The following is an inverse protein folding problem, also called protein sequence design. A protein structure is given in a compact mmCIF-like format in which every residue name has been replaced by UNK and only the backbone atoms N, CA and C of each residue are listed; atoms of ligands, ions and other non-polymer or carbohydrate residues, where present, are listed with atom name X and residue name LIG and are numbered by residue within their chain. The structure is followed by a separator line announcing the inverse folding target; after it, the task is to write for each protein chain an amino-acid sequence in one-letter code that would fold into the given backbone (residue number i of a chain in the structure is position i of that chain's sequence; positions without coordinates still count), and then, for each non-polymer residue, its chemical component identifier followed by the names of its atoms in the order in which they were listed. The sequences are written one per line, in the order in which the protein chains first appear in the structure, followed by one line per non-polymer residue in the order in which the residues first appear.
data_IF_491850633022
#
_entry.id   IF_491850633022
#
_cell.length_a   1.000
_cell.length_b   1.000
_cell.length_c   1.000
_cell.angle_alpha   90.00
_cell.angle_beta   90.00
_cell.angle_gamma   90.00
#
_symmetry.space_group_name_H-M   'P 1'
#
loop_
_entity.id
_entity.type
_entity.pdbx_description
1 polymer ?
#
# COMPACT_ATOMS: atom_id res chain seq x y z
N UNK A 1 -5.99 -9.33 -18.26
CA UNK A 1 -6.59 -7.87 -18.73
C UNK A 1 -5.44 -7.71 -19.64
N UNK A 2 -5.55 -7.10 -21.04
CA UNK A 2 -4.95 -6.63 -21.94
C UNK A 2 -3.95 -5.67 -21.23
N UNK A 3 -3.36 -5.11 -21.72
CA UNK A 3 -2.17 -4.25 -21.39
C UNK A 3 -3.49 -2.71 -21.01
N UNK A 4 -3.11 -2.12 -19.76
CA UNK A 4 -3.94 -1.28 -19.59
C UNK A 4 -4.05 0.10 -20.13
N UNK A 5 -2.65 0.15 -20.94
CA UNK A 5 -2.51 1.28 -22.05
C UNK A 5 -2.36 0.72 -23.68
N UNK A 6 -2.99 1.01 -24.38
CA UNK A 6 -3.11 0.74 -25.71
C UNK A 6 -2.39 2.23 -26.67
N UNK A 7 -0.96 2.14 -26.61
CA UNK A 7 -0.09 2.94 -27.20
C UNK A 7 -0.70 3.72 -28.54
N UNK A 8 -1.75 2.55 -29.16
CA UNK A 8 -2.83 2.96 -30.62
C UNK A 8 -3.97 4.34 -30.30
N UNK A 9 -4.06 3.83 -29.26
CA UNK A 9 -5.58 4.66 -28.32
C UNK A 9 -5.02 6.34 -27.72
N UNK A 10 -5.55 7.52 -28.36
CA UNK A 10 -4.79 8.88 -28.31
C UNK A 10 -5.07 9.21 -26.64
N UNK A 11 -5.59 8.67 -26.29
CA UNK A 11 -6.70 8.68 -24.97
C UNK A 11 -5.09 8.18 -23.32
N UNK A 12 -5.32 6.99 -24.11
CA UNK A 12 -3.99 5.89 -23.15
C UNK A 12 -2.55 6.51 -23.72
N UNK A 13 -2.39 7.51 -25.06
CA UNK A 13 -1.35 8.30 -24.44
C UNK A 13 -1.18 9.38 -23.80
N UNK A 14 -2.28 10.26 -23.54
CA UNK A 14 -2.82 11.23 -22.41
C UNK A 14 -2.50 11.15 -21.08
N UNK A 15 -2.98 9.51 -20.95
CA UNK A 15 -2.66 8.85 -19.72
C UNK A 15 -1.51 9.03 -19.49
N UNK A 16 -0.34 8.12 -19.88
CA UNK A 16 0.82 8.27 -19.74
C UNK A 16 2.19 8.85 -19.75
N UNK A 17 1.67 9.95 -20.62
CA UNK A 17 1.96 11.32 -20.78
C UNK A 17 2.13 12.46 -19.30
N UNK A 18 0.46 12.16 -18.64
CA UNK A 18 0.19 12.63 -17.62
C UNK A 18 1.08 11.95 -16.92
N UNK A 19 0.89 10.57 -16.49
CA UNK A 19 1.20 10.03 -15.49
C UNK A 19 2.78 10.22 -15.58
N UNK A 20 3.75 10.42 -15.72
CA UNK A 20 4.95 10.41 -16.20
C UNK A 20 5.70 11.71 -15.76
N UNK A 21 4.58 12.64 -16.44
CA UNK A 21 4.71 14.10 -15.55
C UNK A 21 4.44 14.01 -14.33
N UNK A 22 3.76 13.48 -13.47
CA UNK A 22 3.12 13.23 -12.01
C UNK A 22 4.55 12.64 -11.43
N UNK A 23 5.29 11.19 -12.33
CA UNK A 23 6.12 10.83 -11.81
C UNK A 23 7.60 11.15 -11.57
N UNK A 24 7.85 12.48 -12.34
CA UNK A 24 9.03 12.74 -12.65
C UNK A 24 8.87 14.23 -11.38
N UNK A 25 7.88 14.60 -11.09
CA UNK A 25 7.36 15.73 -10.08
C UNK A 25 7.05 14.96 -8.92
N UNK A 26 7.15 13.90 -8.73
CA UNK A 26 6.51 12.97 -7.28
C UNK A 26 7.53 13.36 -6.73
N UNK A 27 7.37 13.62 -5.13
CA UNK A 27 8.52 13.54 -4.01
C UNK A 27 8.59 12.43 -3.77
N UNK A 28 10.29 11.43 -4.03
CA UNK A 28 10.01 10.43 -3.24
C UNK A 28 11.28 9.93 -2.09
N UNK A 29 10.73 10.00 -1.31
CA UNK A 29 11.58 9.77 0.33
C UNK A 29 11.94 8.84 0.61
N UNK A 30 12.95 9.21 1.19
CA UNK A 30 13.10 7.64 1.84
C UNK A 30 12.60 7.56 3.10
N UNK A 31 12.18 6.31 3.83
CA UNK A 31 11.36 6.02 5.07
C UNK A 31 12.64 5.86 6.60
N UNK A 32 13.46 4.92 5.92
CA UNK A 32 14.32 4.85 6.42
C UNK A 32 14.03 3.92 7.86
N UNK A 33 14.91 3.24 8.62
CA UNK A 33 14.74 2.30 9.74
C UNK A 33 14.18 3.61 11.24
N UNK A 34 13.43 2.88 11.36
CA UNK A 34 12.32 3.42 12.61
C UNK A 34 11.77 2.10 13.43
N UNK A 35 12.59 1.86 14.91
CA UNK A 35 12.01 0.85 15.62
C UNK A 35 10.02 0.80 15.96
N UNK A 36 9.23 2.23 15.90
CA UNK A 36 8.09 2.35 16.13
C UNK A 36 7.30 1.80 15.03
N UNK A 37 7.85 2.19 13.56
CA UNK A 37 7.18 1.09 12.51
C UNK A 37 7.28 0.32 12.55
N UNK A 38 8.29 -0.20 12.73
CA UNK A 38 8.70 -2.14 13.00
C UNK A 38 7.80 -2.34 13.69
N UNK A 39 7.17 -1.74 15.26
CA UNK A 39 6.72 -2.52 16.40
C UNK A 39 5.01 -2.60 15.73
N UNK A 40 5.09 -1.43 15.22
CA UNK A 40 3.55 -1.07 14.31
C UNK A 40 3.05 -2.22 13.55
N UNK A 41 4.11 -2.31 12.13
CA UNK A 41 3.96 -3.53 11.70
C UNK A 41 3.89 -4.69 12.27
N UNK A 42 4.42 -5.26 13.35
CA UNK A 42 4.91 -6.54 13.90
C UNK A 42 3.08 -6.63 14.96
N UNK A 43 2.32 -6.00 15.01
CA UNK A 43 1.40 -5.84 15.78
C UNK A 43 -0.03 -6.16 14.66
N UNK A 44 0.16 -5.07 13.45
CA UNK A 44 -0.65 -5.33 12.12
C UNK A 44 -0.62 -6.70 11.85
N UNK A 45 0.49 -7.27 11.62
CA UNK A 45 0.55 -8.69 11.25
C UNK A 45 -0.09 -9.45 12.12
N UNK A 46 0.54 -9.59 13.39
CA UNK A 46 -0.51 -9.93 14.50
C UNK A 46 -1.81 -10.43 14.53
N UNK A 47 -2.37 -9.23 14.14
CA UNK A 47 -3.85 -8.92 14.64
C UNK A 47 -4.62 -9.23 13.42
N UNK A 48 -3.90 -8.79 12.09
CA UNK A 48 -4.78 -8.83 10.51
C UNK A 48 -4.67 -9.57 9.75
N UNK A 49 -3.26 -10.24 9.63
CA UNK A 49 -2.77 -11.22 8.51
C UNK A 49 -2.40 -12.66 9.13
N UNK A 50 -1.62 -12.59 10.61
CA UNK A 50 -1.51 -14.08 10.80
C UNK A 50 -2.95 -15.04 11.01
N UNK A 51 -4.30 -14.73 11.16
CA UNK A 51 -5.17 -15.00 11.00
C UNK A 51 -5.95 -15.37 9.74
N UNK A 52 -5.18 -15.30 8.73
CA UNK A 52 -5.41 -15.19 7.60
C UNK A 52 -5.11 -16.74 6.85
N UNK A 53 -3.79 -17.47 7.68
CA UNK A 53 -3.63 -18.51 7.87
C UNK A 53 -3.10 -18.78 6.40
N UNK A 54 -2.06 -18.06 6.17
CA UNK A 54 -2.28 -17.91 4.48
C UNK A 54 -0.84 -19.30 4.45
N UNK A 55 -0.94 -19.83 2.93
CA UNK A 55 0.08 -20.76 2.51
C UNK A 55 1.71 -20.18 2.57
N UNK A 56 2.76 -21.11 2.94
CA UNK A 56 4.11 -20.42 3.62
C UNK A 56 4.89 -20.42 2.16
N UNK A 57 4.39 -20.41 1.28
CA UNK A 57 4.85 -20.71 -0.06
C UNK A 57 3.99 -19.40 -0.60
N UNK A 58 3.44 -18.93 -0.35
CA UNK A 58 2.00 -18.00 -1.19
C UNK A 58 2.97 -16.93 -1.78
N UNK A 59 2.73 -16.58 -2.92
CA UNK A 59 3.35 -15.56 -3.30
C UNK A 59 2.07 -14.04 -2.64
N UNK A 60 3.67 -13.42 -1.76
CA UNK A 60 3.25 -12.13 -0.97
C UNK A 60 3.99 -10.86 -1.93
N UNK A 61 3.15 -9.52 -1.86
CA UNK A 61 3.46 -8.37 -2.36
C UNK A 61 3.24 -7.85 -1.21
N UNK A 62 4.22 -6.73 -1.30
CA UNK A 62 4.40 -5.23 -0.10
C UNK A 62 4.34 -4.56 -0.82
N UNK A 63 3.24 -3.72 -1.07
CA UNK A 63 3.23 -2.35 -2.17
C UNK A 63 3.48 -1.52 -0.84
N UNK A 64 4.62 -0.24 -1.43
CA UNK A 64 4.92 0.94 -1.06
C UNK A 64 5.76 0.16 0.25
N UNK A 65 6.65 -1.04 0.56
CA UNK A 65 7.41 -1.65 1.57
C UNK A 65 8.09 -0.88 2.41
N UNK A 66 8.67 0.59 2.02
CA UNK A 66 9.51 1.14 2.69
C UNK A 66 10.79 0.55 2.89
N UNK A 67 11.06 0.45 4.15
CA UNK A 67 12.50 -0.27 4.78
C UNK A 67 12.39 -1.99 4.86
N UNK A 68 11.14 -2.27 4.47
CA UNK A 68 10.94 -3.88 4.23
C UNK A 68 10.43 -4.58 6.08
N UNK A 69 9.79 -3.61 6.71
CA UNK A 69 9.64 -4.20 8.14
C UNK A 69 7.98 -5.64 8.00
N UNK A 70 7.34 -5.21 7.00
CA UNK A 70 6.26 -6.49 6.97
C UNK A 70 7.37 -7.54 5.91
N UNK A 71 8.11 -7.24 5.07
CA UNK A 71 9.06 -8.43 4.80
C UNK A 71 9.66 -9.53 6.12
N UNK A 72 9.97 -8.62 6.85
CA UNK A 72 11.15 -8.77 8.02
C UNK A 72 9.91 -9.91 8.55
N UNK A 73 8.90 -9.07 9.09
CA UNK A 73 8.16 -9.97 9.84
C UNK A 73 7.28 -11.70 9.43
N UNK A 74 7.41 -11.19 7.70
CA UNK A 74 7.07 -12.32 6.98
C UNK A 74 7.90 -13.60 7.00
N UNK A 75 8.85 -13.00 7.14
CA UNK A 75 10.36 -14.02 6.81
C UNK A 75 10.71 -15.23 7.88
N UNK A 76 10.40 -13.95 9.29
CA UNK A 76 10.26 -14.67 10.61
C UNK A 76 9.16 -15.52 10.61
N UNK A 77 7.89 -15.71 9.87
CA UNK A 77 7.01 -16.31 10.09
C UNK A 77 7.30 -17.66 9.12
N UNK A 78 8.66 -17.64 8.32
CA UNK A 78 9.06 -18.89 7.87
C UNK A 78 7.82 -18.85 6.05
N UNK A 79 7.44 -17.38 6.04
CA UNK A 79 7.03 -17.25 4.41
C UNK A 79 8.17 -17.06 3.60
N UNK A 80 8.34 -17.78 2.20
CA UNK A 80 9.13 -18.03 1.37
C UNK A 80 9.28 -16.66 0.17
N UNK A 81 8.15 -16.61 -0.11
CA UNK A 81 7.60 -16.27 -1.94
C UNK A 81 7.31 -14.47 -1.33
N UNK A 82 8.11 -13.91 -0.84
CA UNK A 82 8.35 -12.56 -0.80
C UNK A 82 8.76 -11.67 -1.90
N UNK A 83 8.11 -10.41 -2.34
CA UNK A 83 8.21 -9.60 -2.50
C UNK A 83 7.58 -8.12 -2.35
N UNK A 84 8.98 -6.58 -2.10
CA UNK A 84 8.40 -5.72 -2.07
C UNK A 84 8.49 -4.71 -3.18
N UNK A 85 7.49 -3.63 -3.07
CA UNK A 85 7.87 -2.54 -4.34
C UNK A 85 7.61 -1.33 -3.57
N UNK A 86 9.02 -0.79 -4.10
CA UNK A 86 9.43 0.69 -3.51
C UNK A 86 9.79 1.32 -4.73
N UNK A 87 9.61 2.75 -4.45
CA UNK A 87 10.24 3.85 -5.81
C UNK A 87 11.44 4.93 -4.92
N UNK A 88 11.64 4.57 -3.37
CA UNK A 88 12.84 4.59 -2.87
C UNK A 88 14.15 4.26 -2.76
N UNK A 89 14.65 4.73 -2.97
CA UNK A 89 16.35 4.26 -3.27
C UNK A 89 17.07 3.83 -2.09
N UNK A 90 16.23 4.84 -1.08
CA UNK A 90 17.20 4.40 0.28
C UNK A 90 16.77 3.11 0.72
N UNK A 91 15.60 3.44 0.31
CA UNK A 91 14.71 1.91 0.91
C UNK A 91 14.91 0.54 0.52
N UNK A 92 15.22 0.61 -1.02
CA UNK A 92 15.57 -0.34 -1.42
C UNK A 92 17.05 -0.83 -1.01
N UNK A 93 18.21 0.26 -0.88
CA UNK A 93 19.16 -0.51 -0.45
C UNK A 93 19.25 -1.05 0.82
N UNK A 94 18.41 -0.52 1.78
CA UNK A 94 18.12 -1.24 3.54
C UNK A 94 17.53 -2.54 2.95
N UNK A 95 16.51 -3.10 2.06
CA UNK A 95 15.69 -4.04 1.68
C UNK A 95 16.78 -4.99 1.60
N UNK A 96 17.67 -4.67 0.73
CA UNK A 96 18.92 -5.76 -0.08
C UNK A 96 19.62 -5.75 0.42
N UNK A 97 20.40 -5.10 1.22
CA UNK A 97 21.12 -5.48 2.61
C UNK A 97 20.10 -6.40 3.54
N UNK A 98 19.13 -6.35 3.83
CA UNK A 98 18.12 -7.49 4.75
C UNK A 98 17.94 -9.16 3.73
N UNK A 99 18.27 -8.72 2.52
CA UNK A 99 18.31 -10.19 1.69
C UNK A 99 16.85 -10.22 1.03
N UNK A 100 16.06 -8.79 1.16
CA UNK A 100 14.55 -9.20 0.41
C UNK A 100 14.95 -9.15 -1.21
N UNK A 101 13.69 -9.12 -1.88
CA UNK A 101 13.29 -9.40 -3.08
C UNK A 101 12.92 -7.74 -3.57
N UNK A 102 13.36 -6.92 -3.97
CA UNK A 102 12.66 -5.59 -4.43
C UNK A 102 12.23 -5.36 -5.77
N UNK A 103 11.49 -4.80 -6.46
CA UNK A 103 11.10 -4.44 -7.29
C UNK A 103 11.15 -2.81 -6.94
N UNK A 104 11.84 -1.54 -8.12
CA UNK A 104 11.87 -0.52 -8.19
C UNK A 104 10.78 -0.21 -9.08
N UNK A 105 9.22 -0.51 -8.44
CA UNK A 105 8.02 0.62 -9.43
C UNK A 105 7.17 1.02 -8.72
N UNK A 106 6.33 1.82 -9.51
CA UNK A 106 5.51 2.67 -8.86
C UNK A 106 4.50 2.02 -8.31
N UNK A 107 3.49 1.99 -7.64
CA UNK A 107 2.43 1.24 -6.57
C UNK A 107 1.08 1.07 -7.38
N UNK A 108 1.00 1.61 -8.79
CA UNK A 108 0.10 1.68 -9.39
C UNK A 108 0.35 1.28 -10.48
N UNK A 109 1.03 -0.09 -10.92
CA UNK A 109 1.59 -0.17 -12.04
C UNK A 109 2.69 -2.00 -12.17
N UNK A 110 2.28 -2.61 -12.42
CA UNK A 110 2.38 -3.82 -12.22
C UNK A 110 3.49 -5.09 -13.42
N UNK A 111 4.42 -4.39 -14.39
CA UNK A 111 4.71 -4.84 -15.44
C UNK A 111 4.09 -6.36 -15.52
N UNK A 112 3.55 -6.51 -16.88
CA UNK A 112 3.78 -8.39 -16.95
C UNK A 112 4.73 -8.56 -17.11
N UNK A 113 5.51 -8.02 -17.71
CA UNK A 113 6.96 -8.52 -18.02
C UNK A 113 7.92 -9.27 -17.24
N UNK A 114 7.72 -8.30 -16.36
CA UNK A 114 8.38 -8.50 -14.59
C UNK A 114 7.47 -9.69 -13.80
N UNK A 115 6.97 -10.65 -14.46
CA UNK A 115 5.78 -11.69 -14.13
C UNK A 115 4.96 -11.32 -12.64
N UNK A 116 4.28 -10.31 -13.00
CA UNK A 116 3.12 -9.51 -12.33
C UNK A 116 2.22 -9.87 -13.69
N UNK A 117 1.48 -11.09 -13.80
CA UNK A 117 0.43 -11.86 -14.75
C UNK A 117 -0.88 -11.43 -13.98
N UNK A 118 -1.55 -11.64 -14.72
CA UNK A 118 -3.25 -11.45 -14.05
C UNK A 118 -2.93 -13.00 -13.00
N UNK A 119 -3.73 -12.68 -12.33
CA UNK A 119 -3.36 -13.51 -11.15
C UNK A 119 -2.46 -14.82 -10.07
N UNK A 120 -1.56 -13.50 -10.48
CA UNK A 120 -0.34 -14.59 -10.19
C UNK A 120 0.34 -14.04 -8.48
N UNK A 121 -0.44 -13.24 -8.05
CA UNK A 121 0.01 -13.10 -6.41
C UNK A 121 -1.44 -13.61 -5.35
N UNK A 122 -1.02 -14.36 -4.27
CA UNK A 122 -1.87 -15.24 -3.60
C UNK A 122 -2.51 -13.82 -1.99
N UNK A 123 -1.38 -12.73 -1.88
CA UNK A 123 -1.84 -11.79 -0.84
C UNK A 123 -1.22 -10.46 -1.29
N UNK A 124 -1.59 -9.23 -1.21
CA UNK A 124 -1.43 -8.26 -0.89
C UNK A 124 -1.55 -7.70 0.28
N UNK A 125 -0.03 -6.90 1.15
CA UNK A 125 0.19 -5.99 2.01
C UNK A 125 -0.35 -4.73 1.46
N UNK A 126 -0.84 -3.45 1.79
CA UNK A 126 -0.57 -2.37 1.43
C UNK A 126 -1.14 -1.12 2.82
N UNK A 127 0.19 -0.78 3.12
CA UNK A 127 0.61 -0.28 4.56
C UNK A 127 0.71 1.34 4.62
N UNK A 128 0.05 2.29 4.77
CA UNK A 128 0.65 3.62 4.75
C UNK A 128 1.40 3.78 2.79
N UNK A 129 0.23 3.55 2.08
CA UNK A 129 0.47 3.91 0.77
C UNK A 129 -0.31 4.00 -0.62
N UNK A 130 -1.37 3.95 -0.23
CA UNK A 130 -2.68 3.88 -1.00
C UNK A 130 -3.16 5.66 -1.03
N UNK A 131 -2.52 6.07 -0.22
CA UNK A 131 -2.93 7.90 0.09
C UNK A 131 -1.58 8.54 -1.08
N UNK A 132 -0.57 8.05 -1.60
CA UNK A 132 0.51 8.28 -2.06
C UNK A 132 0.22 8.11 -3.39
N UNK A 133 -0.83 7.16 -3.95
CA UNK A 133 -1.30 7.08 -5.41
C UNK A 133 -2.19 8.75 -6.05
N UNK A 134 -1.63 9.04 -7.47
CA UNK A 134 -2.66 10.04 -7.44
C UNK A 134 -3.66 9.43 -8.08
N UNK A 135 -3.96 8.05 -8.34
CA UNK A 135 -5.25 7.72 -9.41
C UNK A 135 -5.34 6.33 -8.65
N UNK A 136 -6.06 6.10 -7.34
CA UNK A 136 -6.05 5.26 -6.07
C UNK A 136 -7.01 3.86 -7.21
N UNK A 137 -8.15 4.50 -7.87
CA UNK A 137 -8.53 3.79 -8.48
C UNK A 137 -7.93 2.70 -9.50
N UNK A 138 -7.08 3.07 -9.97
CA UNK A 138 -6.33 2.53 -11.07
C UNK A 138 -5.58 1.37 -10.47
N UNK A 139 -4.78 1.99 -9.19
CA UNK A 139 -3.76 0.84 -7.70
C UNK A 139 -4.59 -0.09 -7.54
N UNK A 140 -5.93 -0.02 -7.51
CA UNK A 140 -7.23 -1.01 -6.86
C UNK A 140 -7.25 -1.82 -7.95
N UNK A 141 -7.66 -1.26 -9.01
CA UNK A 141 -8.06 -2.33 -10.47
C UNK A 141 -7.02 -3.15 -10.52
N UNK A 142 -5.01 -2.62 -10.79
CA UNK A 142 -4.51 -3.47 -11.30
C UNK A 142 -3.97 -4.56 -9.48
N UNK A 143 -4.21 -3.98 -8.55
CA UNK A 143 -4.15 -5.02 -7.66
C UNK A 143 -5.13 -5.95 -7.79
N UNK A 144 -6.39 -5.83 -8.15
CA UNK A 144 -7.50 -6.95 -8.31
C UNK A 144 -7.19 -7.55 -9.90
N UNK A 145 -6.22 -7.24 -10.74
CA UNK A 145 -5.81 -7.68 -11.53
C UNK A 145 -4.47 -8.73 -11.08
N UNK A 146 -3.44 -8.84 -10.20
CA UNK A 146 -2.77 -9.53 -10.40
C UNK A 146 -3.04 -10.47 -8.70
N UNK A 147 -4.23 -10.43 -8.41
CA UNK A 147 -4.68 -10.99 -6.97
C UNK A 147 -5.41 -12.33 -7.85
N UNK A 148 -5.15 -13.54 -7.11
CA UNK A 148 -5.95 -14.67 -7.57
C UNK A 148 -7.53 -14.43 -7.03
N UNK A 149 -8.49 -14.79 -8.16
CA UNK A 149 -9.91 -14.91 -7.54
C UNK A 149 -9.87 -15.56 -6.10
N UNK A 150 -10.46 -14.88 -4.95
CA UNK A 150 -10.78 -15.34 -3.64
C UNK A 150 -9.84 -15.00 -2.70
N UNK A 151 -8.11 -14.37 -3.42
CA UNK A 151 -7.36 -13.92 -2.78
C UNK A 151 -7.81 -12.80 -1.87
N UNK A 152 -6.70 -12.04 -0.90
CA UNK A 152 -6.92 -11.72 0.13
C UNK A 152 -5.77 -10.03 -0.43
N UNK A 153 -6.53 -8.68 0.02
CA UNK A 153 -5.60 -7.63 0.38
C UNK A 153 -5.76 -7.03 1.81
N UNK A 154 -4.43 -6.95 2.43
CA UNK A 154 -4.94 -5.55 3.40
C UNK A 154 -4.29 -4.62 2.97
N UNK A 155 -5.31 -3.09 3.76
CA UNK A 155 -4.98 -2.08 3.39
C UNK A 155 -5.07 -1.09 4.51
N UNK A 156 -3.94 -0.38 4.88
CA UNK A 156 -4.24 0.17 6.10
C UNK A 156 -3.85 2.12 5.40
N UNK A 157 -4.91 2.85 5.61
CA UNK A 157 -4.31 4.28 5.05
C UNK A 157 -4.79 5.31 6.21
N UNK A 158 -4.47 6.73 6.34
CA UNK A 158 -4.83 7.55 7.04
C UNK A 158 -6.43 7.92 6.92
N UNK A 159 -6.74 8.43 7.61
CA UNK A 159 -8.32 8.94 7.68
C UNK A 159 -8.15 10.03 8.03
N UNK A 160 -9.20 11.17 7.33
CA UNK A 160 -9.50 12.41 6.89
C UNK A 160 -9.81 12.49 8.63
N UNK A 161 -9.41 14.04 8.74
CA UNK A 161 -9.46 15.25 9.76
C UNK A 161 -9.41 14.06 11.45
N UNK A 162 -8.64 13.92 11.30
CA UNK A 162 -7.99 13.85 12.75
C UNK A 162 -6.19 15.07 12.95
N UNK A 163 -5.89 14.77 14.10
CA UNK A 163 -4.98 16.29 14.33
C UNK A 163 -3.71 16.24 13.36
N UNK A 164 -3.13 15.29 12.83
CA UNK A 164 -1.81 15.34 12.27
C UNK A 164 -2.45 15.66 10.80
N UNK A 165 -3.70 15.69 10.26
CA UNK A 165 -4.42 16.32 8.69
C UNK A 165 -3.06 15.92 7.55
N UNK A 166 -3.34 14.58 7.90
CA UNK A 166 -2.36 14.14 6.59
C UNK A 166 -3.29 14.32 5.22
N UNK A 167 -3.94 15.05 5.28
CA UNK A 167 -4.67 16.23 3.65
C UNK A 167 -3.74 16.87 3.39
N UNK A 168 -3.07 17.46 4.64
CA UNK A 168 -2.25 18.95 4.20
C UNK A 168 -0.88 18.06 4.05
N UNK A 169 -0.32 17.08 4.29
CA UNK A 169 0.88 16.60 2.85
C UNK A 169 1.00 16.81 1.82
N UNK A 170 2.09 17.09 1.15
CA UNK A 170 1.71 17.69 -0.08
C UNK A 170 1.75 16.18 -0.76
N UNK A 171 2.66 15.21 -0.14
CA UNK A 171 2.59 13.77 -0.97
C UNK A 171 1.63 12.73 -0.66
N UNK A 172 0.37 13.27 -0.18
CA UNK A 172 -0.90 12.78 -0.06
C UNK A 172 -1.95 12.73 -0.83
N UNK A 173 -1.94 12.05 -2.19
CA UNK A 173 -2.80 12.64 -3.53
C UNK A 173 -4.45 11.91 -2.93
N UNK A 174 -4.81 11.11 -1.95
CA UNK A 174 -5.78 10.68 -1.77
C UNK A 174 -6.07 9.85 -0.32
N UNK A 175 -6.45 10.85 0.06
CA UNK A 175 -7.22 10.91 1.97
C UNK A 175 -8.96 11.02 1.72
N UNK A 176 -9.10 9.83 1.70
CA UNK A 176 -10.78 9.44 1.36
C UNK A 176 -11.10 9.17 2.48
N UNK A 177 -12.76 9.55 2.78
CA UNK A 177 -13.17 9.24 3.66
C UNK A 177 -13.88 8.01 3.73
N UNK A 178 -14.23 7.41 4.71
CA UNK A 178 -14.67 6.00 5.01
C UNK A 178 -15.25 4.95 3.36
N UNK A 179 -16.87 6.15 3.37
CA UNK A 179 -17.50 5.72 2.67
C UNK A 179 -17.35 5.83 0.96
N UNK A 180 -16.20 6.81 0.94
CA UNK A 180 -15.46 6.88 -0.48
C UNK A 180 -14.47 5.56 -0.59
N UNK A 181 -13.73 4.73 -0.14
CA UNK A 181 -12.88 4.04 -0.08
C UNK A 181 -13.59 3.01 0.14
N UNK A 182 -14.40 2.55 0.94
CA UNK A 182 -15.14 1.70 0.93
C UNK A 182 -15.80 1.46 -0.50
N UNK A 183 -16.93 2.56 -1.25
CA UNK A 183 -17.45 2.11 -2.53
C UNK A 183 -16.32 2.21 -3.70
N UNK A 184 -15.08 2.98 -3.62
CA UNK A 184 -13.90 2.19 -4.40
C UNK A 184 -13.62 1.05 -4.59
N UNK A 185 -13.46 0.34 -3.48
CA UNK A 185 -12.85 -0.97 -3.11
C UNK A 185 -13.95 -1.77 -4.09
N UNK A 186 -15.55 -1.70 -3.16
CA UNK A 186 -16.43 -2.24 -3.92
C UNK A 186 -16.61 -2.34 -5.85
N UNK A 187 -16.71 -1.19 -6.36
CA UNK A 187 -16.48 -0.63 -7.68
C UNK A 187 -15.06 -1.21 -8.26
N UNK A 188 -13.87 -1.70 -7.64
CA UNK A 188 -12.44 -2.03 -8.09
C UNK A 188 -12.71 -4.12 -7.76
N UNK A 189 -13.98 -4.29 -7.40
CA UNK A 189 -13.91 -6.04 -7.47
C UNK A 189 -13.72 -6.35 -6.13
N UNK A 190 -13.27 -5.69 -5.05
CA UNK A 190 -13.41 -6.16 -3.35
C UNK A 190 -14.64 -6.21 -2.81
N UNK A 191 -14.60 -7.41 -1.78
CA UNK A 191 -15.58 -7.59 -0.95
C UNK A 191 -14.77 -7.29 -0.05
N UNK A 192 -15.64 -6.34 0.50
CA UNK A 192 -14.72 -5.89 2.29
C UNK A 192 -15.05 -7.18 3.36
N UNK A 193 -14.27 -7.99 4.16
CA UNK A 193 -14.37 -8.70 5.36
C UNK A 193 -14.22 -7.73 6.31
N UNK A 194 -13.71 -7.48 6.47
CA UNK A 194 -13.02 -6.17 7.87
C UNK A 194 -12.97 -4.94 7.65
N UNK A 195 -13.37 -4.27 8.72
CA UNK A 195 -13.13 -2.92 8.19
C UNK A 195 -12.94 -2.30 9.55
N UNK A 196 -12.20 -1.55 10.67
CA UNK A 196 -11.84 -1.46 11.85
C UNK A 196 -11.24 0.33 11.24
N UNK A 197 -12.15 1.44 11.64
CA UNK A 197 -11.67 2.80 12.21
C UNK A 197 -10.43 2.62 13.27
N UNK A 198 -9.00 2.57 13.42
CA UNK A 198 -8.29 2.68 14.76
C UNK A 198 -7.78 4.13 15.01
N UNK A 199 -7.98 4.81 16.24
CA UNK A 199 -7.84 6.23 16.60
C UNK A 199 -6.16 5.66 17.99
N UNK A 200 -5.52 6.46 18.05
CA UNK A 200 -4.69 6.34 18.82
C UNK A 200 -4.03 7.75 19.20
N UNK A 201 -3.44 8.34 20.23
CA UNK A 201 -2.60 9.14 20.33
C UNK A 201 -1.02 9.01 20.26
N UNK A 202 -0.24 10.20 19.50
CA UNK A 202 1.19 10.13 19.01
C UNK A 202 1.58 11.11 19.85
N UNK A 203 2.78 10.92 20.46
CA UNK A 203 3.76 12.44 20.95
C UNK A 203 4.51 12.46 19.85
N UNK A 204 4.91 13.77 19.25
CA UNK A 204 6.33 13.81 18.39
C UNK A 204 7.27 14.48 19.45
N UNK A 205 8.09 14.24 19.45
CA UNK A 205 9.29 14.66 20.60
C UNK A 205 10.23 16.17 20.21
N UNK A 206 9.86 16.07 18.72
CA UNK A 206 10.37 17.74 18.38
C UNK A 206 9.14 18.56 18.57
N UNK A 207 7.87 18.27 18.90
CA UNK A 207 6.57 19.35 19.16
C UNK A 207 6.30 19.45 20.65
N UNK A 208 6.35 20.83 21.19
CA UNK A 208 6.16 20.51 22.56
C UNK A 208 5.08 21.65 23.02
N UNK A 209 4.50 21.31 23.70
CA UNK A 209 3.58 22.61 24.33
C UNK A 209 4.28 23.60 25.15
N UNK A 210 3.21 24.57 25.64
CA UNK A 210 3.69 25.56 26.31
C UNK A 210 4.69 25.44 27.47
N UNK A 211 4.20 24.69 28.02
CA UNK A 211 4.68 23.44 29.70
C UNK A 211 5.85 22.78 29.21
N UNK A 212 6.41 22.61 27.83
CA UNK A 212 7.86 21.75 27.66
C UNK A 212 7.47 20.24 27.35
N UNK A 213 6.20 19.94 27.80
CA UNK A 213 5.49 18.51 27.56
C UNK A 213 5.70 18.34 26.06
N UNK A 214 6.02 17.19 25.79
CA UNK A 214 5.61 16.46 24.04
C UNK A 214 3.99 16.83 23.77
N UNK A 215 4.09 17.37 22.73
CA UNK A 215 2.69 17.59 22.08
C UNK A 215 1.84 16.29 21.62
N UNK A 216 0.94 15.97 21.96
CA UNK A 216 0.22 14.42 21.65
C UNK A 216 -1.08 15.03 20.40
N UNK A 217 -0.99 14.00 19.52
CA UNK A 217 -1.92 14.29 18.31
C UNK A 217 -2.42 13.38 18.37
N UNK A 218 -3.87 12.59 17.78
CA UNK A 218 -4.79 12.22 17.13
C UNK A 218 -4.30 11.42 16.06
N UNK A 219 -3.78 10.41 15.70
CA UNK A 219 -3.69 9.99 14.83
C UNK A 219 -5.12 9.01 14.74
N UNK A 220 -5.29 8.67 12.95
CA UNK A 220 -6.52 7.69 12.67
C UNK A 220 -6.51 7.12 11.12
N UNK A 221 -6.47 5.97 11.41
CA UNK A 221 -6.50 5.14 10.22
C UNK A 221 -7.44 4.47 9.81
N UNK A 222 -7.75 3.74 8.74
CA UNK A 222 -9.07 2.74 8.08
C UNK A 222 -7.58 1.66 8.14
N UNK A 223 -8.30 0.14 8.84
CA UNK A 223 -7.83 -0.84 8.39
C UNK A 223 -8.53 -1.87 7.56
N UNK A 224 -8.61 -2.30 6.45
CA UNK A 224 -9.05 -3.34 5.58
C UNK A 224 -8.84 -4.28 5.73
N UNK A 225 -9.20 -5.28 5.74
CA UNK A 225 -9.28 -7.03 5.51
C UNK A 225 -10.39 -7.03 3.96
N UNK A 226 -10.16 -6.92 2.99
CA UNK A 226 -11.18 -7.25 1.92
C UNK A 226 -10.41 -8.47 0.73
N UNK A 227 -11.59 -9.05 0.07
CA UNK A 227 -11.42 -10.48 -1.00
C UNK A 227 -11.46 -10.01 -2.18
N UNK A 228 -10.92 -10.26 -3.13
CA UNK A 228 -10.64 -10.31 -4.48
C UNK A 228 -12.13 -11.00 -4.98
N UNK A 229 -13.47 -10.33 -5.21
CA UNK A 229 -14.70 -11.23 -5.24
C UNK A 229 -15.11 -11.40 -7.02
N UNK A 230 -14.88 -10.81 -7.63
CA UNK A 230 -14.74 -10.67 -9.09
C UNK A 230 -13.99 -10.12 -9.86
N UNK A 231 -13.50 -10.73 -10.62
CA UNK A 231 -12.72 -9.71 -11.94
C UNK A 231 -13.31 -8.28 -12.23
N UNK A 232 -11.84 -7.61 -12.73
CA UNK A 232 -12.59 -6.28 -13.56
C UNK A 232 -12.98 -6.82 -14.68
N UNK A 233 -14.22 -6.87 -15.54
CA UNK A 233 -14.21 -6.80 -16.61
C UNK A 233 -14.73 -5.46 -17.49
N UNK A 234 -13.21 -5.13 -18.34
CA UNK A 234 -12.80 -3.64 -18.43
C UNK A 234 -13.24 -3.83 -20.09
N UNK A 235 -14.57 -4.10 -20.39
CA UNK A 235 -14.93 -3.95 -22.00
C UNK A 235 -14.29 -2.18 -22.90
#
# INVERSE_FOLDING_TARGET
MKDLIDINNTLDLVKLKLYNEWLYTAHIYDEGNSNMHQGLTAQVVGKYIDPLNLPKDAAILDVGCGPGYFLDEMKKREYTNLTGITLSPGDIKICEEKGHKIKKYDISFFPQKDGYYDESVDFIFLRQALEHSPYPIFSLMEYNRVLKQGSKIYIEVPAPACDRKHEYNPNHYSILGQDQLMALLNRTGFKIDNFQAIEFKIGIPTVTNEDGSVKEFTEKYFCIVATKDRPLDIK
#
